data_IF_076515084714
#
_entry.id   IF_076515084714
#
_cell.length_a   1.000
_cell.length_b   1.000
_cell.length_c   1.000
_cell.angle_alpha   90.00
_cell.angle_beta   90.00
_cell.angle_gamma   90.00
#
_symmetry.space_group_name_H-M   'P 1'
#
loop_
_entity.id
_entity.type
_entity.pdbx_description
1 polymer ?
#
# COMPACT_ATOMS: atom_id res chain seq x y z
N UNK A 1 10.82 -32.59 -4.16
CA UNK A 1 9.33 -32.29 -4.52
C UNK A 1 8.49 -31.40 -3.65
N UNK A 2 8.37 -31.91 -2.60
CA UNK A 2 7.48 -31.23 -1.40
C UNK A 2 8.02 -30.12 -0.91
N UNK A 3 9.16 -29.80 -0.81
CA UNK A 3 9.31 -28.33 -0.37
C UNK A 3 8.99 -27.76 -1.38
N UNK A 4 9.03 -27.48 -2.50
CA UNK A 4 8.67 -27.12 -3.90
C UNK A 4 7.39 -26.34 -4.08
N UNK A 5 6.35 -27.38 -3.46
CA UNK A 5 4.88 -27.19 -3.36
C UNK A 5 4.40 -26.12 -2.22
N UNK A 6 5.04 -26.66 -1.60
CA UNK A 6 5.17 -25.95 -0.05
C UNK A 6 5.54 -24.33 -0.04
N UNK A 7 6.30 -24.46 -0.52
CA UNK A 7 6.97 -23.31 -1.61
C UNK A 7 5.97 -22.35 -2.08
N UNK A 8 5.34 -22.89 -2.96
CA UNK A 8 4.15 -22.54 -3.53
C UNK A 8 2.84 -22.21 -2.94
N UNK A 9 2.54 -22.99 -2.52
CA UNK A 9 1.43 -22.62 -1.45
C UNK A 9 2.06 -21.30 -0.40
N UNK A 10 2.85 -21.46 0.20
CA UNK A 10 2.91 -19.97 1.06
C UNK A 10 3.10 -19.07 0.06
N UNK A 11 3.52 -18.82 -0.94
CA UNK A 11 3.69 -17.75 -1.93
C UNK A 11 2.41 -17.70 -2.22
N UNK A 12 1.00 -18.46 -2.66
CA UNK A 12 -0.16 -17.85 -2.76
C UNK A 12 -0.88 -17.42 -1.86
N UNK A 13 -0.54 -18.01 0.00
CA UNK A 13 -1.23 -17.09 0.80
C UNK A 13 -0.44 -15.82 0.75
N UNK A 14 0.26 -15.27 0.56
CA UNK A 14 0.91 -14.35 0.02
C UNK A 14 0.15 -13.44 -0.82
N UNK A 15 -0.06 -14.14 -1.13
CA UNK A 15 -0.78 -13.45 -2.45
C UNK A 15 -2.35 -12.54 -2.04
N UNK A 16 -2.80 -13.48 -1.48
CA UNK A 16 -4.27 -13.30 -0.81
C UNK A 16 -3.73 -12.28 0.32
N UNK A 17 -2.58 -12.13 1.03
CA UNK A 17 -2.78 -11.42 2.27
C UNK A 17 -2.07 -9.80 1.47
N UNK A 18 -1.57 -9.72 0.32
CA UNK A 18 -0.79 -8.53 -0.61
C UNK A 18 -2.29 -7.83 -0.99
N UNK A 19 -2.98 -8.35 -1.55
CA UNK A 19 -4.25 -8.61 -2.48
C UNK A 19 -5.22 -7.60 -1.17
N UNK A 20 -5.26 -8.18 -0.14
CA UNK A 20 -6.05 -7.93 0.92
C UNK A 20 -5.64 -5.95 1.15
N UNK A 21 -3.99 -6.49 1.64
CA UNK A 21 -3.29 -4.98 1.42
C UNK A 21 -3.89 -3.92 0.64
N UNK A 22 -3.82 -4.29 -0.48
CA UNK A 22 -3.95 -3.44 -1.72
C UNK A 22 -5.60 -3.13 -1.41
N UNK A 23 -6.57 -4.13 -1.17
CA UNK A 23 -7.99 -3.56 -1.16
C UNK A 23 -8.01 -2.66 -0.16
N UNK A 24 -7.34 -2.71 1.04
CA UNK A 24 -7.57 -1.80 2.10
C UNK A 24 -7.05 -0.65 1.69
N UNK A 25 -6.01 -0.73 1.29
CA UNK A 25 -5.24 0.41 0.53
C UNK A 25 -6.12 1.45 -0.39
N UNK A 26 -6.86 1.08 -1.26
CA UNK A 26 -7.90 1.23 -2.28
C UNK A 26 -9.13 1.75 -1.90
N UNK A 27 -9.81 1.39 -0.69
CA UNK A 27 -11.22 1.52 -0.19
C UNK A 27 -10.95 2.90 0.55
N UNK A 28 -10.03 2.71 1.57
CA UNK A 28 -9.78 3.82 2.58
C UNK A 28 -9.26 5.16 2.33
N UNK A 29 -8.49 5.47 0.85
CA UNK A 29 -8.39 7.06 1.07
C UNK A 29 -9.17 7.67 1.46
N UNK A 30 -10.82 7.28 0.44
CA UNK A 30 -12.08 8.07 0.59
C UNK A 30 -12.58 8.11 2.30
N UNK A 31 -12.06 7.01 3.29
CA UNK A 31 -12.95 6.93 3.94
C UNK A 31 -11.52 7.19 5.57
N UNK A 32 -10.72 7.58 5.32
CA UNK A 32 -9.93 8.41 6.25
C UNK A 32 -10.38 10.10 5.90
N UNK A 33 -10.83 10.43 5.19
CA UNK A 33 -11.21 12.01 4.71
C UNK A 33 -12.46 11.86 5.06
N UNK A 34 -12.70 12.24 6.33
CA UNK A 34 -13.89 13.04 6.77
C UNK A 34 -14.54 14.24 6.43
N UNK A 35 -15.00 14.78 5.13
CA UNK A 35 -15.65 15.99 4.79
C UNK A 35 -15.45 16.78 6.34
N UNK A 36 -14.53 17.79 6.73
CA UNK A 36 -14.95 19.01 8.11
C UNK A 36 -16.39 19.30 7.61
N UNK A 37 -17.08 18.72 7.81
CA UNK A 37 -18.88 19.21 7.94
C UNK A 37 -19.06 20.61 7.95
N UNK A 38 -18.46 20.96 9.09
CA UNK A 38 -18.65 21.85 10.17
C UNK A 38 -18.34 23.59 10.28
N UNK A 39 -17.69 23.42 8.89
CA UNK A 39 -17.15 25.04 8.72
C UNK A 39 -18.59 25.55 7.87
N UNK A 40 -19.02 26.41 7.60
CA UNK A 40 -19.99 26.71 6.59
C UNK A 40 -18.86 27.82 5.77
N UNK A 41 -19.51 27.30 4.20
CA UNK A 41 -18.87 28.06 2.98
C UNK A 41 -17.89 27.68 2.93
N UNK A 42 -17.30 26.48 2.47
CA UNK A 42 -16.35 26.15 1.40
C UNK A 42 -16.42 24.89 1.11
N UNK A 43 -16.41 23.90 -0.20
CA UNK A 43 -16.27 23.04 -0.59
C UNK A 43 -14.98 22.03 -0.36
N UNK A 44 -14.91 20.92 0.28
CA UNK A 44 -13.97 20.08 0.00
C UNK A 44 -12.84 19.78 0.68
N UNK A 45 -12.44 20.35 2.03
CA UNK A 45 -11.27 19.93 2.92
C UNK A 45 -11.16 19.16 3.26
N UNK A 46 -10.32 18.12 3.07
CA UNK A 46 -9.76 17.01 2.97
C UNK A 46 -9.31 16.58 3.97
N UNK A 47 -9.50 16.37 4.99
CA UNK A 47 -8.75 15.91 6.56
C UNK A 47 -7.73 14.81 6.60
N UNK A 48 -6.85 14.85 6.60
CA UNK A 48 -5.98 13.46 6.81
C UNK A 48 -5.01 13.19 8.21
N UNK A 49 -5.33 12.21 8.99
CA UNK A 49 -4.64 12.29 10.67
C UNK A 49 -3.54 11.72 9.93
N UNK A 50 -2.22 12.40 10.86
CA UNK A 50 -1.20 12.28 10.47
C UNK A 50 -1.03 10.50 11.26
N UNK A 51 -1.98 9.87 11.99
CA UNK A 51 -2.12 8.50 12.04
C UNK A 51 -1.88 7.75 11.11
N UNK A 52 -2.79 8.13 10.77
CA UNK A 52 -3.68 6.88 9.47
C UNK A 52 -2.87 6.75 8.33
N UNK A 53 -2.38 8.02 8.29
CA UNK A 53 -0.68 8.33 6.79
C UNK A 53 0.31 7.33 6.97
N UNK A 54 0.72 7.68 8.76
CA UNK A 54 1.70 6.48 8.69
C UNK A 54 1.26 5.43 8.94
N UNK A 55 0.32 4.78 9.35
CA UNK A 55 -0.06 3.24 9.23
C UNK A 55 -0.53 3.07 7.58
N UNK A 56 -1.26 3.89 6.72
CA UNK A 56 -0.67 3.53 5.72
C UNK A 56 0.83 3.43 5.02
N UNK A 57 1.77 3.56 5.24
CA UNK A 57 3.01 3.72 5.14
C UNK A 57 3.20 2.93 5.70
N UNK A 58 3.05 2.13 6.66
CA UNK A 58 3.79 1.05 7.33
C UNK A 58 3.03 -0.18 6.45
N UNK A 59 2.09 0.11 6.07
CA UNK A 59 1.08 -1.23 5.77
C UNK A 59 1.37 -1.35 4.22
N UNK A 60 2.25 -0.54 3.20
CA UNK A 60 3.23 -0.11 1.66
C UNK A 60 4.01 -1.20 2.13
N UNK A 61 4.78 -0.31 2.96
CA UNK A 61 5.68 -1.40 3.53
C UNK A 61 5.92 -2.84 3.59
N UNK A 62 5.06 -3.24 4.51
CA UNK A 62 4.76 -4.75 4.53
C UNK A 62 4.51 -5.58 3.26
N UNK A 63 3.53 -4.63 2.93
CA UNK A 63 3.08 -4.93 1.08
C UNK A 63 4.46 -5.45 0.16
N UNK A 64 5.37 -4.68 -0.05
CA UNK A 64 6.89 -4.82 -0.63
C UNK A 64 7.50 -5.59 0.25
N UNK A 65 8.09 -6.02 0.67
CA UNK A 65 8.58 -6.95 1.79
C UNK A 65 7.85 -7.94 1.52
N UNK A 66 6.61 -8.12 1.43
CA UNK A 66 6.13 -9.69 1.43
C UNK A 66 6.26 -10.17 -0.50
N UNK A 67 6.27 -8.99 -0.92
CA UNK A 67 6.01 -9.00 -2.61
C UNK A 67 7.78 -9.50 -2.65
N UNK A 68 9.23 -9.57 -1.89
CA UNK A 68 10.20 -9.74 -2.37
C UNK A 68 10.22 -10.78 -2.12
N UNK A 69 9.87 -11.31 -0.60
CA UNK A 69 10.11 -12.52 -0.36
C UNK A 69 9.48 -13.81 -1.10
N UNK A 70 8.07 -13.62 -1.98
CA UNK A 70 7.40 -14.11 -2.65
C UNK A 70 8.36 -14.41 -3.87
N UNK A 71 8.87 -13.00 -4.56
CA UNK A 71 9.90 -13.39 -5.66
C UNK A 71 11.19 -14.81 -5.66
N UNK A 72 11.48 -14.39 -4.21
CA UNK A 72 13.02 -15.10 -3.55
C UNK A 72 12.57 -16.10 -3.63
N UNK A 73 10.94 -17.03 -2.86
CA UNK A 73 10.35 -18.54 -3.15
C UNK A 73 10.34 -18.55 -4.42
N UNK A 74 9.99 -18.38 -5.23
CA UNK A 74 9.71 -18.31 -6.63
C UNK A 74 10.83 -18.92 -7.65
N UNK A 75 11.83 -18.24 -7.37
CA UNK A 75 13.39 -18.04 -7.62
C UNK A 75 13.33 -19.94 -7.51
N UNK A 76 13.45 -20.09 -6.21
CA UNK A 76 13.76 -21.20 -5.98
C UNK A 76 12.91 -22.15 -6.47
N UNK A 77 11.49 -21.94 -6.71
CA UNK A 77 10.80 -22.89 -7.21
C UNK A 77 11.28 -23.40 -8.44
N UNK A 78 11.65 -22.30 -9.52
CA UNK A 78 12.12 -22.28 -11.03
C UNK A 78 13.30 -23.02 -11.08
N UNK A 79 13.97 -23.85 -10.59
CA UNK A 79 14.54 -25.30 -10.37
C UNK A 79 13.78 -26.55 -10.96
N UNK A 80 12.84 -26.38 -10.27
CA UNK A 80 11.47 -27.67 -10.94
C UNK A 80 10.78 -27.23 -12.23
N UNK A 81 11.56 -28.16 -13.15
CA UNK A 81 10.52 -27.97 -14.85
C UNK A 81 9.04 -27.96 -15.10
N UNK A 82 7.91 -28.87 -14.40
CA UNK A 82 6.88 -28.66 -14.02
C UNK A 82 6.41 -28.07 -13.30
N UNK A 83 7.09 -26.99 -12.42
CA UNK A 83 6.10 -25.90 -11.51
C UNK A 83 6.87 -24.87 -12.35
N UNK A 84 8.12 -24.74 -13.51
CA UNK A 84 8.51 -23.39 -13.73
C UNK A 84 7.77 -22.76 -14.55
N UNK A 85 6.88 -22.74 -15.36
CA UNK A 85 5.77 -21.76 -15.82
C UNK A 85 5.06 -21.04 -14.26
N UNK A 86 4.30 -21.86 -13.65
CA UNK A 86 3.72 -21.54 -12.41
C UNK A 86 4.07 -20.15 -12.08
N UNK A 87 5.48 -20.46 -11.68
CA UNK A 87 6.50 -20.17 -10.90
C UNK A 87 6.43 -18.47 -11.63
N UNK A 88 6.98 -18.72 -12.97
CA UNK A 88 7.11 -17.37 -13.74
C UNK A 88 5.86 -16.44 -13.82
N UNK A 89 4.71 -17.02 -14.00
CA UNK A 89 3.56 -16.52 -13.47
C UNK A 89 3.35 -15.53 -12.17
N UNK A 90 3.75 -16.45 -11.27
CA UNK A 90 3.86 -15.61 -9.81
C UNK A 90 5.00 -14.46 -9.65
N UNK A 91 6.36 -14.86 -10.70
CA UNK A 91 6.88 -13.77 -10.51
C UNK A 91 6.46 -12.66 -11.09
N UNK A 92 5.53 -12.65 -12.15
CA UNK A 92 5.01 -11.70 -13.27
C UNK A 92 4.38 -11.06 -12.02
N UNK A 93 3.21 -11.60 -10.99
CA UNK A 93 2.32 -10.66 -10.19
C UNK A 93 3.17 -10.34 -9.37
N UNK A 94 4.35 -11.13 -8.53
CA UNK A 94 4.86 -10.08 -7.77
C UNK A 94 5.68 -8.88 -8.01
N UNK A 95 6.17 -8.81 -9.31
CA UNK A 95 6.51 -7.37 -9.86
C UNK A 95 5.30 -6.60 -9.94
N UNK A 96 4.21 -6.82 -10.59
CA UNK A 96 3.43 -6.00 -10.60
C UNK A 96 2.85 -5.51 -9.49
N UNK A 97 2.62 -6.15 -8.06
CA UNK A 97 2.40 -6.13 -7.13
C UNK A 97 3.52 -4.53 -6.13
N UNK A 98 4.60 -5.10 -6.41
CA UNK A 98 6.19 -4.39 -6.10
C UNK A 98 5.66 -2.51 -6.67
N UNK A 99 5.30 -2.58 -8.18
CA UNK A 99 5.94 -1.45 -8.56
C UNK A 99 3.85 -0.97 -8.11
N UNK A 100 2.65 -1.49 -7.57
CA UNK A 100 1.35 -0.78 -7.51
C UNK A 100 2.41 -0.47 -6.06
N UNK A 101 2.50 -1.31 -5.09
CA UNK A 101 3.00 -0.88 -3.30
C UNK A 101 4.37 0.20 -3.59
N UNK A 102 4.98 0.41 -4.83
CA UNK A 102 5.77 1.02 -4.76
C UNK A 102 5.42 2.84 -5.41
N UNK A 103 4.19 2.59 -6.24
CA UNK A 103 3.90 3.47 -6.87
C UNK A 103 2.79 4.65 -5.65
N UNK A 104 2.13 3.62 -4.30
CA UNK A 104 1.32 4.21 -3.57
C UNK A 104 2.45 4.83 -2.77
N UNK A 105 3.95 4.18 -2.32
CA UNK A 105 4.15 4.72 -1.10
C UNK A 105 4.84 5.87 -1.19
N UNK A 106 5.52 6.16 -3.12
CA UNK A 106 5.44 7.46 -3.49
C UNK A 106 4.56 8.71 -3.30
N UNK A 107 3.54 8.34 -3.51
CA UNK A 107 2.02 8.99 -3.57
C UNK A 107 1.87 9.68 -1.85
N UNK A 108 1.77 8.38 -0.83
CA UNK A 108 1.71 8.52 0.28
C UNK A 108 2.73 9.71 1.11
N UNK A 109 3.96 9.08 0.78
CA UNK A 109 5.23 10.23 1.11
C UNK A 109 4.98 11.94 0.44
N UNK A 110 4.59 12.07 -0.81
CA UNK A 110 4.31 12.76 -0.96
C UNK A 110 2.93 13.48 -0.37
N UNK A 111 2.24 12.98 0.21
CA UNK A 111 0.95 13.46 1.22
C UNK A 111 1.83 13.59 2.33
N UNK A 112 2.73 13.13 3.05
CA UNK A 112 3.65 13.24 4.58
C UNK A 112 4.20 14.57 4.23
N UNK A 113 4.72 14.94 3.36
CA UNK A 113 5.37 16.27 3.43
C UNK A 113 4.41 17.66 2.92
N UNK A 114 3.16 16.94 2.52
CA UNK A 114 2.33 18.34 2.64
C UNK A 114 1.41 18.30 4.41
N UNK A 115 1.21 17.40 4.51
CA UNK A 115 0.86 17.52 6.21
C UNK A 115 1.79 17.91 7.17
N UNK A 116 2.94 17.19 7.00
CA UNK A 116 4.06 17.72 7.98
C UNK A 116 4.18 19.34 7.82
N UNK A 117 4.04 20.51 6.92
CA UNK A 117 3.92 21.35 6.47
C UNK A 117 3.15 22.43 6.84
N UNK A 118 1.59 21.29 7.55
CA UNK A 118 0.60 22.27 7.91
C UNK A 118 0.12 21.96 9.14
N UNK A 119 0.59 20.88 10.56
CA UNK A 119 0.56 20.65 11.30
C UNK A 119 1.87 21.72 11.98
N UNK A 120 2.58 22.15 11.45
CA UNK A 120 3.57 23.57 11.76
C UNK A 120 2.99 24.91 12.49
N UNK A 121 1.87 25.32 11.07
CA UNK A 121 0.83 26.45 11.32
C UNK A 121 -0.16 25.82 12.61
N UNK A 122 -0.95 25.29 12.91
CA UNK A 122 -2.30 25.20 13.49
C UNK A 122 -1.76 24.16 14.78
N UNK A 123 -1.57 24.51 16.11
CA UNK A 123 -1.32 23.85 17.10
C UNK A 123 -2.60 23.14 17.70
N UNK A 124 -3.15 22.26 16.89
CA UNK A 124 -4.70 21.48 17.22
C UNK A 124 -5.43 20.54 16.67
N UNK A 125 -5.39 19.09 17.07
CA UNK A 125 -5.70 17.98 16.64
C UNK A 125 -6.71 17.78 15.54
N UNK A 126 -6.98 18.96 14.51
CA UNK A 126 -7.56 18.89 13.35
C UNK A 126 -6.74 18.69 12.47
N UNK A 127 -6.78 17.67 11.89
CA UNK A 127 -5.31 17.15 10.91
C UNK A 127 -5.63 18.05 9.26
N UNK A 128 -5.04 18.29 8.81
CA UNK A 128 -4.32 19.34 7.67
C UNK A 128 -5.41 19.26 6.66
N UNK A 129 -5.92 20.68 6.27
CA UNK A 129 -6.70 20.46 4.91
C UNK A 129 -6.00 20.92 3.75
N UNK A 130 -6.36 19.94 2.79
CA UNK A 130 -5.10 19.99 1.13
C UNK A 130 -6.39 20.49 0.13
N UNK A 131 -6.27 21.85 0.00
CA UNK A 131 -6.72 22.07 -0.94
C UNK A 131 -6.45 20.78 -2.75
N UNK A 132 -8.21 20.99 -3.18
CA UNK A 132 -8.26 19.96 -4.18
C UNK A 132 -7.85 20.34 -5.33
N UNK A 133 -6.80 21.50 -5.31
CA UNK A 133 -5.71 21.73 -6.75
C UNK A 133 -4.75 21.11 -6.55
N UNK A 134 -4.02 20.70 -4.89
CA UNK A 134 -2.66 19.89 -5.15
C UNK A 134 -2.92 18.49 -5.29
N UNK A 135 -3.99 17.80 -5.78
CA UNK A 135 -4.17 16.43 -6.10
C UNK A 135 -3.90 15.81 -7.92
#
# INVERSE_FOLDING_TARGET
MICQFVAIIVVLMQKILNFAFAYLLLFDIKIGLYPYSDIQDSLSSYVVSSNALFGKIFLTLIGIILSIFSILLCIWVLRNKRLRYFAIVLLILSSVEITFFSLRFVELNKLVSLVENCDFDHQVEVGCSIPPDKF
#
